data_IF_528591498710
#
_entry.id   IF_528591498710
#
_cell.length_a   1.000
_cell.length_b   1.000
_cell.length_c   1.000
_cell.angle_alpha   90.00
_cell.angle_beta   90.00
_cell.angle_gamma   90.00
#
_symmetry.space_group_name_H-M   'P 1'
#
loop_
_entity.id
_entity.type
_entity.pdbx_description
1 polymer ?
#
# COMPACT_ATOMS: atom_id res chain seq x y z
N UNK A 1 -2.43 -19.83 -32.50
CA UNK A 1 -3.68 -20.23 -31.72
C UNK A 1 -4.59 -19.75 -32.11
N UNK A 2 -6.53 -19.92 -31.87
CA UNK A 2 -7.28 -19.37 -32.02
C UNK A 2 -7.40 -18.64 -30.81
N UNK A 3 -7.57 -17.36 -30.60
CA UNK A 3 -8.09 -16.22 -29.65
C UNK A 3 -9.47 -16.89 -28.76
N UNK A 4 -10.25 -17.18 -30.06
CA UNK A 4 -11.71 -17.22 -29.11
C UNK A 4 -11.29 -18.86 -28.19
N UNK A 5 -10.22 -19.51 -28.87
CA UNK A 5 -10.05 -20.63 -27.36
C UNK A 5 -9.54 -20.76 -26.66
N UNK A 6 -8.79 -19.84 -25.65
CA UNK A 6 -8.51 -19.83 -24.32
C UNK A 6 -9.31 -20.19 -23.21
N UNK A 7 -9.59 -21.69 -23.64
CA UNK A 7 -9.54 -22.38 -22.62
C UNK A 7 -8.87 -22.20 -21.42
N UNK A 8 -8.83 -22.01 -20.32
CA UNK A 8 -7.99 -21.92 -19.16
C UNK A 8 -7.11 -23.24 -19.14
N UNK A 9 -5.75 -23.23 -19.14
CA UNK A 9 -4.80 -23.92 -18.86
C UNK A 9 -4.60 -24.51 -17.55
N UNK A 10 -4.77 -25.65 -17.26
CA UNK A 10 -4.42 -26.46 -15.79
C UNK A 10 -2.80 -26.66 -15.53
N UNK A 11 -2.44 -25.99 -14.21
CA UNK A 11 -1.21 -25.98 -13.78
C UNK A 11 -0.17 -27.00 -14.41
N UNK A 12 -0.40 -28.63 -14.80
CA UNK A 12 -0.19 -29.27 -15.17
C UNK A 12 0.67 -29.28 -16.96
N UNK A 13 -0.02 -28.11 -17.36
CA UNK A 13 0.06 -27.52 -19.22
C UNK A 13 0.48 -26.21 -19.02
N UNK A 14 0.79 -25.76 -17.93
CA UNK A 14 1.30 -25.03 -17.41
C UNK A 14 2.96 -24.97 -17.82
N UNK A 15 3.23 -25.61 -16.84
CA UNK A 15 4.60 -26.37 -16.70
C UNK A 15 5.48 -26.99 -17.69
N UNK A 16 4.51 -27.61 -18.51
CA UNK A 16 4.39 -28.43 -19.53
C UNK A 16 5.06 -27.59 -21.10
N UNK A 17 4.71 -25.89 -20.78
CA UNK A 17 4.51 -25.08 -21.82
C UNK A 17 5.84 -24.33 -21.21
N UNK A 18 6.06 -24.02 -19.85
CA UNK A 18 7.16 -23.35 -19.20
C UNK A 18 8.64 -24.42 -19.55
N UNK A 19 8.25 -25.44 -19.83
CA UNK A 19 9.76 -26.23 -19.99
C UNK A 19 9.93 -26.53 -21.51
N UNK A 20 9.02 -25.54 -22.04
CA UNK A 20 9.61 -25.25 -24.00
C UNK A 20 10.00 -24.15 -23.89
N UNK A 21 9.71 -23.43 -23.39
CA UNK A 21 9.98 -21.85 -23.48
C UNK A 21 11.46 -21.54 -23.65
N UNK A 22 12.32 -20.73 -24.46
CA UNK A 22 13.84 -20.71 -24.86
C UNK A 22 14.11 -19.29 -24.17
N UNK A 23 13.19 -18.67 -23.19
CA UNK A 23 14.00 -17.73 -22.38
C UNK A 23 14.45 -18.38 -20.88
N UNK A 24 15.12 -18.08 -20.50
CA UNK A 24 15.14 -18.47 -18.82
C UNK A 24 14.54 -17.40 -18.15
N UNK A 25 13.62 -17.89 -16.66
CA UNK A 25 13.86 -16.89 -15.73
C UNK A 25 14.19 -15.82 -15.71
N UNK A 26 13.95 -14.71 -15.56
CA UNK A 26 15.22 -13.74 -14.67
C UNK A 26 14.46 -13.08 -13.55
N UNK A 27 14.00 -13.87 -12.50
CA UNK A 27 13.30 -13.93 -11.60
C UNK A 27 14.10 -13.26 -10.31
N UNK A 28 15.26 -14.68 -10.69
CA UNK A 28 16.11 -14.40 -9.90
C UNK A 28 17.24 -13.18 -9.40
N UNK A 29 17.31 -12.31 -10.46
CA UNK A 29 17.72 -10.53 -10.47
C UNK A 29 16.55 -9.61 -9.74
N UNK A 30 15.59 -9.91 -9.54
CA UNK A 30 14.86 -9.32 -8.89
C UNK A 30 14.93 -8.79 -7.19
N UNK A 31 15.10 -7.28 -6.53
CA UNK A 31 15.32 -7.45 -5.32
C UNK A 31 14.42 -7.86 -4.32
N UNK A 32 13.33 -8.11 -4.41
CA UNK A 32 12.32 -8.97 -3.37
C UNK A 32 12.46 -10.71 -3.53
N UNK A 33 13.24 -11.30 -4.74
CA UNK A 33 13.56 -12.55 -4.79
C UNK A 33 14.44 -13.39 -3.88
N UNK A 34 13.65 -14.45 -3.23
CA UNK A 34 14.01 -15.25 -1.98
C UNK A 34 13.75 -16.66 -2.77
N UNK A 35 14.53 -17.97 -1.82
CA UNK A 35 14.12 -19.31 -1.80
C UNK A 35 13.55 -19.92 -0.65
N UNK A 36 12.55 -19.96 -0.84
CA UNK A 36 11.63 -20.03 0.70
C UNK A 36 12.03 -21.74 1.31
N UNK A 37 12.52 -21.81 2.23
CA UNK A 37 13.09 -23.50 2.46
C UNK A 37 14.24 -24.11 1.48
N UNK A 38 15.05 -23.16 1.07
CA UNK A 38 16.22 -23.04 -0.10
C UNK A 38 15.94 -23.59 -1.70
N UNK A 39 14.59 -24.19 -1.75
CA UNK A 39 14.29 -24.40 -3.27
C UNK A 39 13.27 -23.75 -3.66
N UNK A 40 12.12 -23.34 -2.84
CA UNK A 40 10.91 -22.63 -3.46
C UNK A 40 11.13 -20.89 -4.10
N UNK A 41 11.18 -21.01 -5.44
CA UNK A 41 11.63 -19.43 -5.76
C UNK A 41 10.19 -18.71 -5.52
N UNK A 42 10.18 -17.46 -4.92
CA UNK A 42 9.01 -17.07 -4.51
C UNK A 42 9.87 -15.02 -4.42
N UNK A 43 8.85 -14.40 -4.70
CA UNK A 43 8.92 -12.60 -4.28
C UNK A 43 8.32 -12.18 -3.06
N UNK A 44 9.32 -12.36 -1.93
CA UNK A 44 8.70 -11.54 -0.78
C UNK A 44 8.52 -9.76 -0.90
N UNK A 45 7.05 -9.32 -1.23
CA UNK A 45 6.94 -7.71 -1.69
C UNK A 45 6.38 -7.22 -0.34
N UNK A 46 7.34 -6.47 0.63
CA UNK A 46 7.02 -5.81 1.17
C UNK A 46 6.20 -4.37 0.95
N UNK A 47 5.19 -4.15 1.58
CA UNK A 47 4.70 -2.58 1.79
C UNK A 47 5.82 -1.59 2.39
N UNK A 48 5.57 -0.29 1.85
CA UNK A 48 6.71 0.31 2.03
C UNK A 48 6.25 1.09 3.52
N UNK A 49 4.89 1.25 3.94
CA UNK A 49 4.44 1.53 5.42
C UNK A 49 4.62 0.25 6.51
N UNK A 50 5.76 0.64 7.27
CA UNK A 50 5.53 -0.87 8.63
C UNK A 50 4.73 -0.88 9.60
N UNK A 51 3.25 -0.11 9.90
CA UNK A 51 2.13 -0.66 10.23
C UNK A 51 1.50 -1.62 9.28
N UNK A 52 1.81 -1.88 8.02
CA UNK A 52 1.07 -3.06 7.03
C UNK A 52 1.69 -4.09 7.45
N UNK A 53 0.60 -4.98 8.06
CA UNK A 53 1.25 -6.41 8.82
C UNK A 53 0.72 -7.45 7.84
N UNK A 54 -0.59 -7.31 7.30
CA UNK A 54 -1.48 -8.06 6.39
C UNK A 54 -0.10 -8.69 5.67
N UNK A 55 -0.79 -10.18 4.87
CA UNK A 55 0.01 -10.60 3.92
C UNK A 55 -1.19 -11.06 3.10
N UNK A 56 -0.93 -11.42 1.38
CA UNK A 56 -1.45 -11.24 0.72
C UNK A 56 -0.84 -12.76 -0.18
N UNK A 57 -1.21 -13.98 0.29
CA UNK A 57 -0.40 -15.35 -0.69
C UNK A 57 -0.83 -15.33 -1.71
N UNK A 58 -0.20 -14.97 -2.80
CA UNK A 58 -0.17 -15.53 -4.32
C UNK A 58 -0.17 -16.47 -4.96
N UNK A 59 -1.20 -16.94 -5.35
CA UNK A 59 -1.07 -17.87 -6.85
C UNK A 59 -1.48 -17.66 -8.09
N UNK A 60 -0.26 -17.59 -8.50
CA UNK A 60 -0.79 -16.86 -10.39
C UNK A 60 -0.88 -17.92 -11.02
N UNK A 61 -1.18 -17.84 -12.01
CA UNK A 61 -2.06 -18.39 -13.71
C UNK A 61 -0.74 -19.71 -14.27
N UNK A 62 -1.58 -20.39 -14.58
CA UNK A 62 -0.43 -21.40 -15.33
C UNK A 62 0.37 -20.99 -16.50
N UNK A 63 0.10 -19.53 -16.74
CA UNK A 63 0.14 -19.08 -18.07
C UNK A 63 1.53 -17.73 -17.80
N UNK A 64 1.48 -17.33 -16.59
CA UNK A 64 2.30 -16.60 -15.72
C UNK A 64 3.45 -17.16 -14.83
N UNK A 65 4.67 -16.51 -14.79
CA UNK A 65 5.67 -16.99 -14.22
C UNK A 65 6.25 -15.81 -13.13
N UNK A 66 6.66 -15.65 -12.13
CA UNK A 66 6.90 -14.83 -11.21
C UNK A 66 7.33 -13.32 -11.85
N UNK A 67 8.14 -13.34 -12.51
CA UNK A 67 9.17 -12.53 -13.34
C UNK A 67 8.20 -11.66 -14.31
N UNK A 68 7.18 -11.65 -14.63
CA UNK A 68 6.47 -11.41 -15.87
C UNK A 68 5.34 -10.57 -15.22
N UNK A 69 5.25 -10.94 -13.66
CA UNK A 69 3.87 -10.53 -13.33
C UNK A 69 4.39 -9.18 -11.52
N UNK A 70 5.82 -9.80 -11.68
CA UNK A 70 6.28 -9.10 -10.75
C UNK A 70 6.22 -7.41 -10.43
N UNK A 71 6.30 -6.75 -11.63
CA UNK A 71 5.52 -4.85 -11.26
C UNK A 71 4.12 -4.89 -11.05
N UNK A 72 3.11 -5.44 -11.08
CA UNK A 72 1.91 -5.71 -10.76
C UNK A 72 1.89 -6.07 -9.55
N UNK A 73 2.01 -6.63 -9.08
CA UNK A 73 2.45 -7.36 -7.95
C UNK A 73 3.31 -6.29 -6.77
N UNK A 74 4.12 -5.16 -7.54
CA UNK A 74 4.50 -4.02 -6.60
C UNK A 74 3.14 -3.47 -6.14
N UNK A 75 2.66 -2.88 -7.86
CA UNK A 75 1.40 -1.97 -7.70
C UNK A 75 0.30 -2.47 -6.73
N UNK A 76 0.06 -4.19 -6.94
CA UNK A 76 -1.28 -4.80 -6.17
C UNK A 76 -1.02 -4.51 -4.77
N UNK A 77 0.71 -5.05 -4.10
CA UNK A 77 1.02 -4.44 -2.94
C UNK A 77 0.70 -3.30 -2.16
N UNK A 78 0.74 -2.05 -2.78
CA UNK A 78 0.46 -0.59 -2.81
C UNK A 78 -1.22 -0.19 -2.39
N UNK A 79 -1.95 -0.76 -3.61
CA UNK A 79 -3.16 -0.68 -4.18
C UNK A 79 -4.23 -0.92 -2.89
N UNK A 80 -3.71 -2.78 -2.52
CA UNK A 80 -4.42 -3.42 -1.18
C UNK A 80 -3.67 -3.41 -0.14
N UNK A 81 -3.22 -2.16 0.37
CA UNK A 81 -2.15 -2.18 1.76
C UNK A 81 -2.09 -3.47 2.08
N UNK A 82 -1.03 -4.43 1.77
CA UNK A 82 -0.88 -5.60 1.94
C UNK A 82 0.73 -6.02 1.74
N UNK A 83 1.10 -6.77 2.64
CA UNK A 83 2.53 -7.59 1.77
C UNK A 83 2.19 -8.39 1.07
N UNK A 84 2.77 -8.83 0.00
CA UNK A 84 2.53 -9.52 -1.12
C UNK A 84 3.62 -11.24 -1.39
N UNK A 85 3.34 -11.76 -0.78
CA UNK A 85 4.23 -13.08 -1.29
C UNK A 85 3.42 -14.42 -2.25
N UNK A 86 4.37 -14.17 -3.32
CA UNK A 86 4.17 -14.98 -4.60
C UNK A 86 5.36 -15.97 -5.32
N UNK A 87 4.68 -17.16 -5.17
CA UNK A 87 5.83 -18.14 -5.50
C UNK A 87 5.51 -19.21 -6.66
N UNK A 88 6.70 -19.59 -7.07
CA UNK A 88 6.62 -20.18 -8.52
C UNK A 88 6.26 -22.07 -8.31
N UNK A 89 5.57 -22.43 -9.38
CA UNK A 89 5.36 -23.57 -9.33
C UNK A 89 5.84 -24.83 -9.28
N UNK A 90 6.18 -25.94 -8.80
CA UNK A 90 6.93 -27.10 -9.33
C UNK A 90 6.92 -27.30 -10.86
N UNK A 91 8.34 -27.35 -11.53
CA UNK A 91 8.36 -27.31 -12.88
C UNK A 91 7.85 -25.97 -13.25
N UNK A 92 7.94 -24.97 -13.20
CA UNK A 92 7.51 -23.64 -13.89
C UNK A 92 9.15 -22.60 -13.81
N UNK A 93 9.60 -23.24 -12.79
CA UNK A 93 11.28 -22.54 -13.08
C UNK A 93 12.32 -23.36 -13.49
N UNK A 94 13.08 -23.08 -14.60
CA UNK A 94 14.12 -23.49 -15.23
C UNK A 94 15.32 -24.17 -14.18
N UNK A 95 15.42 -23.78 -13.46
CA UNK A 95 16.48 -24.03 -12.14
C UNK A 95 15.70 -25.79 -11.45
N UNK A 96 14.58 -25.59 -11.08
CA UNK A 96 14.21 -26.35 -10.56
C UNK A 96 14.38 -28.03 -11.62
N UNK A 97 14.63 -29.15 -10.63
CA UNK A 97 15.15 -30.45 -11.17
C UNK A 97 13.40 -30.91 -10.75
N UNK A 98 12.29 -30.59 -10.34
CA UNK A 98 11.15 -31.23 -10.01
C UNK A 98 10.47 -30.92 -11.23
N UNK A 99 9.73 -32.15 -11.21
CA UNK A 99 8.16 -32.31 -12.32
C UNK A 99 7.44 -31.79 -11.55
N UNK A 100 6.32 -30.96 -12.18
CA UNK A 100 4.76 -30.57 -11.85
C UNK A 100 4.16 -32.01 -11.37
N UNK A 101 4.12 -32.24 -10.23
CA UNK A 101 2.56 -32.82 -9.75
C UNK A 101 1.80 -32.15 -8.38
N UNK A 102 0.07 -32.39 -8.76
CA UNK A 102 -0.96 -31.63 -8.02
C UNK A 102 -0.29 -32.01 -6.12
N UNK A 103 0.65 -33.23 -6.02
CA UNK A 103 0.88 -33.28 -4.68
C UNK A 103 2.20 -32.64 -4.37
N UNK A 104 2.91 -31.90 -4.90
CA UNK A 104 3.99 -31.43 -4.76
C UNK A 104 3.96 -30.32 -5.20
N UNK A 105 2.78 -29.60 -5.80
CA UNK A 105 2.07 -28.45 -5.40
C UNK A 105 1.15 -27.98 -3.54
N UNK A 106 0.45 -28.94 -4.07
CA UNK A 106 0.00 -28.98 -2.64
C UNK A 106 1.14 -28.93 -1.14
N UNK A 107 2.43 -29.44 -1.33
CA UNK A 107 3.42 -29.36 -0.56
C UNK A 107 3.98 -27.99 -0.82
N UNK A 108 4.45 -27.44 -1.86
CA UNK A 108 4.93 -25.88 -2.07
C UNK A 108 3.90 -24.99 -1.50
N UNK A 109 2.54 -24.40 -1.99
CA UNK A 109 1.80 -23.88 -1.10
C UNK A 109 2.07 -24.03 0.71
N UNK A 110 1.94 -25.80 1.00
CA UNK A 110 1.86 -25.63 2.28
C UNK A 110 3.11 -24.96 2.82
N UNK A 111 4.33 -25.78 2.39
CA UNK A 111 5.83 -24.90 2.76
C UNK A 111 5.63 -23.27 2.81
N UNK A 112 5.37 -22.58 1.88
CA UNK A 112 5.26 -20.97 1.48
C UNK A 112 4.00 -20.42 2.86
N UNK A 113 3.04 -20.98 3.14
CA UNK A 113 2.33 -20.72 4.35
C UNK A 113 2.92 -20.69 5.48
N UNK A 114 3.40 -22.28 5.91
CA UNK A 114 4.46 -22.55 6.84
C UNK A 114 5.56 -21.15 7.42
N UNK A 115 6.26 -21.18 6.12
CA UNK A 115 7.23 -19.89 6.25
C UNK A 115 6.69 -18.90 6.59
N UNK A 116 5.14 -18.46 6.25
CA UNK A 116 4.63 -17.10 6.43
C UNK A 116 4.35 -16.79 7.78
N UNK A 117 3.59 -18.15 8.79
CA UNK A 117 3.24 -18.04 9.79
C UNK A 117 4.57 -18.06 10.94
N UNK A 118 5.68 -19.10 10.83
CA UNK A 118 6.58 -19.25 11.55
C UNK A 118 8.00 -18.44 11.40
N UNK A 119 8.03 -17.72 10.05
CA UNK A 119 9.57 -17.65 9.88
C UNK A 119 9.56 -15.88 10.06
N UNK A 120 8.06 -15.38 8.84
CA UNK A 120 7.71 -14.18 9.48
C UNK A 120 6.71 -13.91 10.23
N UNK A 121 6.24 -14.48 11.56
CA UNK A 121 5.68 -13.99 12.74
C UNK A 121 4.55 -13.82 12.18
N UNK A 122 4.08 -14.32 11.20
CA UNK A 122 2.76 -13.15 10.69
C UNK A 122 1.12 -14.29 11.39
N UNK A 123 0.11 -13.61 11.85
CA UNK A 123 -0.83 -14.47 12.23
C UNK A 123 -1.58 -14.81 11.09
N UNK A 124 -2.15 -16.10 11.15
CA UNK A 124 -3.05 -16.63 10.11
C UNK A 124 -4.11 -16.01 10.02
N UNK A 125 -4.70 -15.09 11.06
CA UNK A 125 -6.37 -14.71 11.16
C UNK A 125 -5.61 -12.87 10.18
N UNK A 126 -4.46 -12.44 9.43
CA UNK A 126 -3.93 -11.36 9.33
C UNK A 126 -3.63 -11.90 7.44
N UNK A 127 -3.71 -13.53 6.94
CA UNK A 127 -3.48 -13.83 5.51
C UNK A 127 -4.71 -14.31 4.92
N UNK A 128 -4.50 -12.95 3.93
CA UNK A 128 -5.91 -13.43 2.64
C UNK A 128 -4.79 -14.48 1.94
N UNK A 129 -5.43 -15.17 1.37
CA UNK A 129 -5.07 -16.44 -0.23
C UNK A 129 -5.63 -15.54 -1.16
N UNK A 130 -4.82 -15.95 -2.60
CA UNK A 130 -5.11 -14.96 -3.57
C UNK A 130 -4.77 -16.20 -4.59
N UNK A 131 -5.92 -16.05 -5.38
CA UNK A 131 -5.66 -16.83 -6.45
C UNK A 131 -6.50 -16.53 -7.76
N UNK A 132 -5.26 -17.04 -8.98
CA UNK A 132 -5.70 -16.74 -10.00
C UNK A 132 -5.65 -17.23 -11.58
N UNK A 133 -6.68 -17.79 -11.82
CA UNK A 133 -6.85 -18.91 -13.20
C UNK A 133 -6.49 -19.98 -12.16
N UNK A 134 -6.11 -21.01 -12.66
CA UNK A 134 -5.27 -22.11 -12.11
C UNK A 134 -4.87 -22.19 -10.57
N UNK A 135 -3.97 -20.98 -10.53
CA UNK A 135 -3.87 -21.09 -8.98
C UNK A 135 -4.80 -20.98 -8.20
N UNK A 136 -5.90 -20.79 -8.40
CA UNK A 136 -7.38 -21.05 -7.59
C UNK A 136 -7.29 -22.46 -7.27
N UNK A 137 -6.65 -22.87 -7.43
CA UNK A 137 -6.69 -24.40 -7.11
C UNK A 137 -5.72 -24.88 -5.87
N UNK A 138 -4.82 -24.55 -6.07
CA UNK A 138 -3.58 -24.90 -4.68
C UNK A 138 -4.12 -23.71 -3.58
N UNK A 139 -5.14 -22.65 -3.84
CA UNK A 139 -5.64 -21.60 -3.15
C UNK A 139 -6.47 -22.29 -1.84
N UNK A 140 -7.73 -23.15 -3.02
CA UNK A 140 -8.54 -23.47 -1.85
C UNK A 140 -8.05 -25.00 -1.52
N UNK A 141 -6.92 -25.61 -2.07
CA UNK A 141 -6.47 -26.89 -0.79
C UNK A 141 -5.88 -26.26 0.39
N UNK A 142 -5.47 -25.45 0.39
CA UNK A 142 -4.64 -24.25 1.56
C UNK A 142 -5.64 -23.74 2.24
N UNK A 143 -6.60 -23.15 1.90
CA UNK A 143 -7.85 -22.97 2.63
C UNK A 143 -8.69 -24.24 3.40
N UNK A 144 -8.97 -24.82 2.60
CA UNK A 144 -9.28 -26.62 2.96
C UNK A 144 -8.36 -27.01 4.06
N UNK A 145 -6.91 -27.06 3.63
CA UNK A 145 -6.59 -27.80 4.96
C UNK A 145 -6.50 -27.30 6.31
N UNK A 146 -6.03 -25.87 6.10
CA UNK A 146 -6.03 -25.11 7.35
C UNK A 146 -7.47 -24.68 8.07
N UNK A 147 -8.52 -25.25 7.62
CA UNK A 147 -10.03 -24.94 7.74
C UNK A 147 -10.54 -25.04 9.47
N UNK A 148 -9.80 -25.79 10.17
CA UNK A 148 -9.92 -25.72 11.71
C UNK A 148 -8.77 -25.46 12.26
N UNK A 149 -7.90 -25.54 12.45
CA UNK A 149 -6.52 -25.28 12.96
C UNK A 149 -5.58 -23.76 12.94
N UNK A 150 -6.40 -23.30 11.89
CA UNK A 150 -5.71 -22.17 11.22
C UNK A 150 -6.43 -21.64 10.76
N UNK A 151 -7.08 -20.59 11.22
CA UNK A 151 -8.31 -19.81 10.46
C UNK A 151 -7.78 -18.41 9.85
N UNK A 152 -7.69 -18.54 8.33
CA UNK A 152 -7.02 -17.54 7.33
C UNK A 152 -8.42 -16.20 7.52
N UNK A 153 -7.81 -15.23 7.11
CA UNK A 153 -8.75 -14.09 7.12
C UNK A 153 -9.61 -14.21 6.10
N UNK A 154 -9.55 -14.57 4.94
CA UNK A 154 -10.03 -14.90 3.57
C UNK A 154 -9.47 -15.54 2.72
N UNK A 155 -10.63 -15.69 1.26
CA UNK A 155 -9.85 -15.88 0.05
C UNK A 155 -10.49 -15.06 -0.91
N UNK A 156 -9.66 -14.64 -1.98
CA UNK A 156 -10.12 -14.01 -2.94
C UNK A 156 -9.55 -14.94 -4.39
N UNK A 157 -10.55 -15.15 -5.31
CA UNK A 157 -10.27 -16.12 -5.94
C UNK A 157 -11.02 -15.29 -7.31
N UNK A 158 -9.69 -15.26 -8.87
CA UNK A 158 -9.81 -14.61 -10.16
C UNK A 158 -9.71 -14.82 -11.15
N UNK A 159 -11.11 -15.13 -11.84
CA UNK A 159 -11.28 -16.01 -12.99
C UNK A 159 -10.79 -17.90 -13.45
N UNK A 160 -11.43 -17.84 -11.64
CA UNK A 160 -10.91 -19.44 -11.44
C UNK A 160 -10.88 -20.48 -12.31
N UNK A 161 -10.23 -21.05 -12.59
CA UNK A 161 -9.81 -22.53 -13.41
C UNK A 161 -9.80 -23.65 -12.38
N UNK A 162 -10.88 -23.87 -12.07
CA UNK A 162 -11.14 -25.16 -10.85
C UNK A 162 -11.35 -26.35 -11.60
N UNK A 163 -11.26 -27.41 -11.98
CA UNK A 163 -11.68 -28.24 -12.03
C UNK A 163 -12.80 -28.95 -10.75
N UNK A 164 -14.05 -28.82 -11.05
CA UNK A 164 -14.54 -28.83 -10.19
C UNK A 164 -15.69 -30.57 -10.04
N UNK A 165 -15.11 -31.36 -11.10
CA UNK A 165 -15.65 -32.54 -11.89
C UNK A 165 -15.25 -33.63 -11.53
N UNK A 166 -14.29 -33.53 -11.10
CA UNK A 166 -13.83 -35.28 -11.10
C UNK A 166 -13.58 -36.20 -9.35
N UNK A 167 -14.70 -36.54 -8.87
CA UNK A 167 -14.44 -37.73 -7.94
C UNK A 167 -13.88 -38.67 -7.79
N UNK A 168 -13.23 -39.07 -9.10
CA UNK A 168 -11.93 -40.11 -8.82
C UNK A 168 -10.76 -39.56 -9.24
N UNK A 169 -10.41 -38.65 -9.11
CA UNK A 169 -9.25 -37.79 -9.16
C UNK A 169 -8.34 -38.03 -7.73
N UNK A 170 -7.29 -39.09 -7.88
CA UNK A 170 -6.12 -39.14 -6.34
C UNK A 170 -5.44 -37.50 -6.32
N UNK A 171 -5.59 -36.38 -7.16
CA UNK A 171 -5.10 -35.40 -6.68
C UNK A 171 -5.47 -34.76 -5.35
N UNK A 172 -4.82 -34.04 -4.48
CA UNK A 172 -5.38 -33.11 -3.49
C UNK A 172 -6.14 -32.17 -3.56
N UNK A 173 -5.63 -31.37 -5.27
CA UNK A 173 -6.62 -30.15 -5.16
C UNK A 173 -7.80 -30.50 -6.29
N UNK A 174 -8.24 -30.72 -6.80
CA UNK A 174 -9.61 -31.03 -7.57
C UNK A 174 -10.43 -31.63 -6.62
N UNK A 175 -10.40 -31.39 -5.74
CA UNK A 175 -11.64 -32.49 -4.43
C UNK A 175 -12.67 -32.03 -4.48
N UNK A 176 -13.63 -31.89 -5.08
CA UNK A 176 -14.97 -31.10 -4.52
C UNK A 176 -15.74 -31.25 -2.71
N UNK A 177 -15.23 -32.51 -2.13
CA UNK A 177 -15.03 -32.05 -1.12
C UNK A 177 -14.17 -31.50 -0.24
N UNK A 178 -13.44 -31.15 -0.44
CA UNK A 178 -12.54 -30.15 0.10
C UNK A 178 -13.25 -28.63 -0.37
N UNK A 179 -13.33 -28.74 -0.93
CA UNK A 179 -14.19 -27.05 -1.25
C UNK A 179 -15.27 -26.86 -0.92
N UNK A 180 -16.13 -27.51 -0.34
CA UNK A 180 -17.21 -27.86 0.41
C UNK A 180 -16.80 -27.65 2.14
N UNK A 181 -15.88 -28.10 2.05
CA UNK A 181 -15.57 -27.87 3.66
C UNK A 181 -14.33 -26.63 3.74
N UNK A 182 -14.46 -25.66 2.69
CA UNK A 182 -13.56 -24.44 2.84
C UNK A 182 -14.72 -23.56 4.11
N UNK A 183 -14.63 -23.31 5.23
CA UNK A 183 -14.84 -22.57 6.62
C UNK A 183 -14.04 -20.99 6.56
N UNK A 184 -13.09 -20.21 5.50
CA UNK A 184 -12.84 -18.90 5.16
C UNK A 184 -13.95 -18.37 4.42
N UNK A 185 -14.20 -17.33 4.71
CA UNK A 185 -15.14 -16.36 3.71
C UNK A 185 -14.23 -15.80 2.22
N UNK A 186 -14.65 -16.40 1.33
CA UNK A 186 -14.23 -16.28 -0.02
C UNK A 186 -15.38 -15.47 -0.98
N UNK A 187 -14.58 -14.06 -1.76
CA UNK A 187 -14.95 -13.74 -2.84
C UNK A 187 -14.30 -14.21 -4.18
N UNK A 188 -15.16 -14.05 -5.03
CA UNK A 188 -14.67 -14.29 -6.80
C UNK A 188 -14.75 -13.32 -7.38
N UNK A 189 -14.18 -12.79 -8.26
CA UNK A 189 -14.00 -11.78 -9.58
C UNK A 189 -13.89 -12.88 -10.91
N UNK A 190 -14.43 -12.33 -11.71
CA UNK A 190 -14.35 -12.79 -12.74
C UNK A 190 -14.95 -12.04 -14.02
N UNK A 191 -14.15 -12.23 -15.27
CA UNK A 191 -14.86 -11.55 -16.95
C UNK A 191 -15.91 -12.08 -17.13
N UNK A 192 -16.62 -11.12 -17.96
CA UNK A 192 -18.04 -11.88 -18.08
C UNK A 192 -18.24 -12.29 -20.04
N UNK A 193 -16.90 -12.61 -20.64
CA UNK A 193 -16.51 -13.79 -21.65
C UNK A 193 -15.79 -14.33 -20.96
N UNK A 194 -15.43 -15.21 -19.97
CA UNK A 194 -15.02 -16.43 -19.56
C UNK A 194 -15.81 -17.75 -20.01
N UNK A 195 -14.66 -18.23 -20.67
CA UNK A 195 -15.00 -19.25 -21.67
C UNK A 195 -15.79 -20.50 -20.60
N UNK A 196 -15.47 -20.62 -19.29
CA UNK A 196 -16.62 -21.53 -18.30
C UNK A 196 -17.51 -20.97 -17.35
N UNK A 197 -18.28 -20.36 -17.42
CA UNK A 197 -19.16 -19.63 -16.89
C UNK A 197 -20.15 -20.88 -16.00
N UNK A 198 -19.93 -22.19 -16.32
CA UNK A 198 -20.74 -22.97 -15.63
C UNK A 198 -19.65 -23.64 -14.67
N UNK A 199 -18.73 -23.98 -14.55
CA UNK A 199 -18.25 -24.58 -13.64
C UNK A 199 -17.58 -23.24 -12.31
N UNK A 200 -17.25 -21.87 -13.31
CA UNK A 200 -17.75 -20.72 -12.10
C UNK A 200 -19.03 -20.92 -11.49
N UNK A 201 -19.60 -21.06 -12.07
CA UNK A 201 -20.93 -21.02 -11.17
C UNK A 201 -21.33 -22.33 -10.20
N UNK A 202 -20.66 -23.41 -10.36
CA UNK A 202 -20.46 -24.96 -9.85
C UNK A 202 -19.81 -24.46 -8.85
N UNK A 203 -18.60 -23.93 -9.31
CA UNK A 203 -17.54 -23.93 -7.90
C UNK A 203 -18.21 -22.69 -6.93
N UNK A 204 -18.62 -21.71 -7.05
CA UNK A 204 -19.28 -20.69 -6.59
C UNK A 204 -20.73 -21.37 -5.74
N UNK A 205 -21.25 -22.22 -6.24
CA UNK A 205 -22.38 -22.79 -5.38
C UNK A 205 -22.23 -24.04 -4.27
N UNK A 206 -20.90 -24.45 -4.13
CA UNK A 206 -20.56 -25.06 -3.20
C UNK A 206 -19.84 -24.61 -2.41
N UNK A 207 -19.18 -23.27 -2.08
CA UNK A 207 -18.33 -22.93 -1.38
C UNK A 207 -19.35 -22.43 -0.22
N UNK A 208 -19.14 -22.52 1.13
CA UNK A 208 -20.13 -22.63 2.38
C UNK A 208 -20.30 -21.05 2.78
N UNK A 209 -19.11 -20.30 2.57
CA UNK A 209 -19.04 -19.17 2.86
C UNK A 209 -18.82 -18.08 1.87
N UNK A 210 -19.81 -17.58 1.22
CA UNK A 210 -19.97 -16.76 0.21
C UNK A 210 -20.01 -15.72 0.26
N UNK A 211 -19.06 -14.47 0.10
CA UNK A 211 -18.77 -13.15 0.25
C UNK A 211 -19.45 -12.41 -1.04
N UNK A 212 -19.12 -13.12 -2.15
CA UNK A 212 -19.67 -12.66 -3.37
C UNK A 212 -18.82 -13.06 -4.87
N UNK A 213 -19.74 -12.67 -5.77
CA UNK A 213 -19.34 -13.18 -7.17
C UNK A 213 -19.47 -12.22 -7.90
N UNK A 214 -18.70 -11.10 -8.19
CA UNK A 214 -18.29 -9.68 -9.17
C UNK A 214 -18.00 -10.31 -10.33
N UNK A 215 -19.10 -9.77 -11.69
CA UNK A 215 -19.04 -10.54 -13.11
C UNK A 215 -18.84 -8.84 -13.29
N UNK A 216 -17.50 -9.05 -14.45
CA UNK A 216 -17.14 -7.60 -15.33
C UNK A 216 -17.20 -7.65 -16.61
N UNK A 217 -17.06 -6.88 -17.78
CA UNK A 217 -17.27 -6.79 -18.89
C UNK A 217 -15.99 -6.65 -19.39
N UNK A 218 -15.38 -8.04 -20.65
CA UNK A 218 -14.13 -8.28 -21.07
C UNK A 218 -14.30 -9.97 -21.00
N UNK A 219 -13.02 -10.21 -21.87
CA UNK A 219 -11.68 -11.17 -21.92
C UNK A 219 -11.01 -11.44 -20.57
N UNK A 220 -10.83 -12.18 -20.06
CA UNK A 220 -9.87 -12.93 -18.87
C UNK A 220 -8.77 -11.93 -19.02
N UNK A 221 -8.19 -12.17 -19.91
CA UNK A 221 -6.96 -11.08 -20.07
C UNK A 221 -7.37 -9.71 -20.16
N UNK A 222 -8.15 -9.11 -20.29
CA UNK A 222 -8.21 -7.56 -20.83
C UNK A 222 -9.18 -7.15 -19.27
N UNK A 223 -9.46 -7.67 -18.36
CA UNK A 223 -10.33 -8.07 -16.94
C UNK A 223 -9.67 -6.30 -16.13
N UNK A 224 -7.96 -6.68 -15.65
CA UNK A 224 -6.91 -5.58 -15.18
C UNK A 224 -6.77 -4.64 -16.63
N UNK A 225 -6.97 -4.39 -17.86
CA UNK A 225 -6.63 -3.51 -18.74
C UNK A 225 -7.91 -2.70 -18.73
N UNK A 226 -9.00 -3.30 -18.36
CA UNK A 226 -10.37 -2.22 -19.10
C UNK A 226 -11.04 -1.63 -18.04
N UNK A 227 -11.24 -2.71 -16.67
CA UNK A 227 -11.89 -2.50 -15.38
C UNK A 227 -11.12 -2.30 -14.12
N UNK A 228 -9.91 -1.64 -14.36
CA UNK A 228 -8.97 -1.55 -13.34
C UNK A 228 -8.97 -1.23 -12.23
N UNK A 229 -9.49 -0.11 -12.03
CA UNK A 229 -10.39 0.45 -10.44
C UNK A 229 -11.30 -0.22 -10.47
N UNK A 230 -12.25 -0.49 -10.83
CA UNK A 230 -13.89 -1.41 -10.29
C UNK A 230 -13.24 -2.68 -10.00
N UNK A 231 -12.27 -3.37 -10.68
CA UNK A 231 -11.50 -4.41 -10.33
C UNK A 231 -10.66 -4.75 -8.75
N UNK A 232 -9.90 -3.61 -8.36
CA UNK A 232 -9.54 -3.38 -7.35
C UNK A 232 -10.64 -2.69 -6.49
N UNK A 233 -11.33 -1.88 -6.33
CA UNK A 233 -12.31 -1.83 -5.78
C UNK A 233 -13.26 -3.03 -5.30
N UNK A 234 -13.54 -3.90 -5.86
CA UNK A 234 -14.30 -5.34 -5.57
C UNK A 234 -13.39 -5.91 -4.99
N UNK A 235 -11.93 -5.99 -5.22
CA UNK A 235 -10.74 -6.45 -4.23
C UNK A 235 -11.17 -6.32 -3.03
N UNK A 236 -10.89 -5.18 -3.00
CA UNK A 236 -10.70 -3.89 -1.20
C UNK A 236 -11.43 -4.35 -0.73
N UNK A 237 -12.98 -4.30 -1.40
CA UNK A 237 -14.32 -4.34 -0.99
C UNK A 237 -14.07 -5.81 -0.05
N UNK A 238 -13.65 -7.24 -0.70
CA UNK A 238 -13.64 -8.28 0.07
C UNK A 238 -12.93 -8.39 1.21
N UNK A 239 -11.34 -7.80 1.03
CA UNK A 239 -10.50 -7.20 1.91
C UNK A 239 -10.88 -6.87 3.25
N UNK A 240 -11.71 -5.29 2.48
CA UNK A 240 -11.81 -4.73 3.88
C UNK A 240 -13.23 -6.17 4.58
N UNK A 241 -14.09 -6.62 3.76
CA UNK A 241 -14.65 -8.05 4.59
C UNK A 241 -13.97 -9.10 5.42
N UNK A 242 -12.94 -9.17 5.16
CA UNK A 242 -12.03 -10.11 5.86
C UNK A 242 -11.27 -9.25 7.03
N UNK A 243 -11.03 -8.16 6.93
CA UNK A 243 -9.34 -7.24 7.72
C UNK A 243 -10.43 -6.19 8.07
N UNK A 244 -11.65 -5.95 8.72
CA UNK A 244 -12.08 -4.45 9.14
C UNK A 244 -11.64 -3.21 9.26
N UNK A 245 -10.51 -3.61 9.88
CA UNK A 245 -9.11 -2.77 10.40
C UNK A 245 -8.58 -1.82 9.33
N UNK A 246 -8.42 -2.95 8.16
CA UNK A 246 -7.80 -1.48 6.97
C UNK A 246 -9.06 -0.75 6.70
N UNK A 247 -9.81 -0.62 6.16
CA UNK A 247 -11.33 -0.12 5.90
C UNK A 247 -10.56 1.54 5.71
N UNK A 248 -9.96 2.19 6.92
CA UNK A 248 -9.76 3.36 7.35
C UNK A 248 -8.41 4.00 6.11
N UNK A 249 -7.85 3.11 5.81
CA UNK A 249 -6.47 3.27 5.32
C UNK A 249 -7.29 3.34 3.46
N UNK A 250 -8.41 2.67 2.92
CA UNK A 250 -8.60 2.74 1.88
C UNK A 250 -9.33 3.87 1.41
N UNK A 251 -10.20 4.60 2.30
CA UNK A 251 -11.04 5.77 2.65
C UNK A 251 -10.46 7.09 2.98
N UNK A 252 -9.18 7.58 2.90
CA UNK A 252 -8.54 8.41 3.15
C UNK A 252 -8.34 8.86 4.59
N UNK A 253 -9.15 8.53 5.69
CA UNK A 253 -9.24 8.57 7.41
C UNK A 253 -7.87 8.61 7.53
N UNK A 254 -7.39 7.53 7.36
CA UNK A 254 -5.38 6.89 7.99
C UNK A 254 -4.57 8.67 7.27
N UNK A 255 -4.86 8.58 6.36
CA UNK A 255 -4.10 10.37 5.53
C UNK A 255 -4.75 11.33 6.08
N UNK A 256 -5.63 11.48 6.24
CA UNK A 256 -6.36 12.74 7.08
C UNK A 256 -5.46 12.58 8.35
N UNK A 257 -5.31 12.12 9.20
CA UNK A 257 -4.67 11.88 10.72
C UNK A 257 -3.16 11.89 10.47
N UNK A 258 -2.62 12.17 8.99
CA UNK A 258 -0.85 12.62 9.27
C UNK A 258 -1.38 13.86 8.47
N UNK A 259 -2.20 14.76 8.22
CA UNK A 259 -2.60 16.07 7.54
C UNK A 259 -1.98 17.44 8.56
N UNK A 260 -1.09 18.03 8.04
CA UNK A 260 -0.41 18.69 9.26
C UNK A 260 -1.06 19.55 9.73
N UNK A 261 -0.61 20.21 11.09
CA UNK A 261 -1.27 20.99 11.71
C UNK A 261 -1.81 22.39 10.71
N UNK A 262 -0.92 22.74 10.48
CA UNK A 262 -1.04 23.81 9.28
C UNK A 262 -2.61 23.67 8.15
N UNK A 263 -3.00 22.98 7.85
CA UNK A 263 -4.57 22.43 6.99
C UNK A 263 -5.09 21.32 7.75
N UNK A 264 -4.77 21.32 9.11
CA UNK A 264 -6.05 20.57 10.02
C UNK A 264 -7.15 21.30 10.31
N UNK A 265 -7.06 22.94 10.32
CA UNK A 265 -7.77 24.05 10.57
C UNK A 265 -8.61 24.46 9.60
N UNK A 266 -9.66 24.96 9.16
CA UNK A 266 -10.45 25.31 7.79
C UNK A 266 -10.05 26.58 8.36
N UNK A 267 -9.71 27.58 7.44
CA UNK A 267 -9.34 29.10 7.85
C UNK A 267 -10.81 29.70 8.02
N UNK A 268 -11.91 29.46 7.21
CA UNK A 268 -13.23 30.32 8.09
C UNK A 268 -13.74 29.87 8.79
N UNK A 269 -13.57 28.74 9.10
CA UNK A 269 -14.35 28.35 10.72
C UNK A 269 -13.46 28.89 11.77
N UNK A 270 -12.07 29.14 11.52
CA UNK A 270 -11.02 29.67 12.64
C UNK A 270 -11.61 31.30 12.33
N UNK A 271 -11.74 31.84 11.51
CA UNK A 271 -11.86 33.06 11.42
C UNK A 271 -13.62 33.37 12.10
N UNK A 272 -14.06 32.18 11.49
CA UNK A 272 -15.97 32.85 11.77
C UNK A 272 -16.17 32.62 13.17
N UNK A 273 -15.11 31.57 14.37
CA UNK A 273 -14.80 31.25 15.52
C UNK A 273 -14.55 32.65 16.31
N UNK A 274 -13.29 33.00 15.61
CA UNK A 274 -13.06 34.17 16.04
C UNK A 274 -13.77 35.91 16.09
N UNK A 275 -14.19 35.85 15.06
CA UNK A 275 -15.56 36.80 14.97
C UNK A 275 -16.80 36.76 15.79
N UNK A 276 -16.93 35.74 15.70
CA UNK A 276 -18.50 35.49 16.74
C UNK A 276 -18.13 35.76 18.46
N UNK A 277 -17.15 35.77 18.90
CA UNK A 277 -16.80 36.57 20.46
C UNK A 277 -16.70 37.88 20.31
N UNK A 278 -17.03 38.58 18.91
CA UNK A 278 -17.25 39.92 18.72
C UNK A 278 -18.72 40.60 18.48
N UNK A 279 -19.53 39.49 18.22
CA UNK A 279 -20.84 39.29 17.21
C UNK A 279 -20.81 40.01 16.16
N UNK A 280 -19.24 39.19 15.14
CA UNK A 280 -19.27 39.44 13.92
C UNK A 280 -18.98 39.04 12.91
N UNK A 281 -19.67 37.71 13.16
CA UNK A 281 -19.68 36.29 12.21
C UNK A 281 -19.96 36.63 11.18
N UNK A 282 -21.07 37.50 10.74
CA UNK A 282 -21.29 37.55 9.65
C UNK A 282 -20.58 38.37 8.69
N UNK A 283 -19.37 38.90 8.95
CA UNK A 283 -18.31 39.24 8.14
C UNK A 283 -17.23 38.22 7.77
N UNK A 284 -17.73 37.32 8.65
CA UNK A 284 -16.41 35.86 8.20
C UNK A 284 -16.23 36.33 6.53
N UNK A 285 -16.65 35.68 5.72
CA UNK A 285 -16.00 36.43 4.20
C UNK A 285 -15.64 37.27 4.07
N UNK A 286 -15.84 38.23 4.43
CA UNK A 286 -15.27 39.58 3.89
C UNK A 286 -13.56 39.56 4.45
N UNK A 287 -13.52 39.17 5.60
CA UNK A 287 -12.24 39.41 6.41
C UNK A 287 -11.28 38.10 5.34
N UNK A 288 -12.09 36.36 5.65
CA UNK A 288 -11.21 35.85 4.37
C UNK A 288 -11.11 36.58 2.91
N UNK A 289 -12.33 37.35 2.24
CA UNK A 289 -11.60 37.77 0.88
C UNK A 289 -11.01 39.09 0.79
N UNK A 290 -10.43 39.85 1.41
CA UNK A 290 -9.18 40.27 2.04
C UNK A 290 -8.24 39.40 2.09
N UNK A 291 -7.95 37.90 2.49
CA UNK A 291 -6.59 37.40 2.91
C UNK A 291 -6.44 37.11 3.99
N UNK A 292 -7.12 37.55 5.20
CA UNK A 292 -6.85 37.34 6.53
C UNK A 292 -7.68 36.19 7.15
N UNK A 293 -6.58 34.95 6.69
CA UNK A 293 -7.22 33.68 6.53
C UNK A 293 -7.05 32.71 8.36
N UNK A 294 -6.02 34.11 9.07
CA UNK A 294 -5.26 33.17 10.07
C UNK A 294 -5.64 34.43 11.27
N UNK A 295 -6.04 34.02 12.62
CA UNK A 295 -6.03 35.33 13.87
C UNK A 295 -4.88 35.75 13.31
N UNK A 296 -3.73 35.94 13.70
CA UNK A 296 -2.48 36.39 13.80
C UNK A 296 -2.72 37.67 12.89
N UNK A 297 -2.92 37.95 11.51
CA UNK A 297 -2.88 38.27 10.86
C UNK A 297 -4.13 39.44 10.82
N UNK A 298 -5.46 39.29 11.52
CA UNK A 298 -6.60 40.09 12.34
C UNK A 298 -5.86 41.04 13.44
N UNK A 299 -5.30 40.41 14.02
CA UNK A 299 -4.50 40.76 15.34
C UNK A 299 -3.13 41.93 14.70
N UNK A 300 -2.88 41.42 13.83
CA UNK A 300 -1.99 42.32 13.01
C UNK A 300 -2.37 44.08 12.69
N UNK A 301 -3.75 43.94 12.05
CA UNK A 301 -4.23 44.93 11.59
C UNK A 301 -4.25 46.04 12.22
N UNK A 302 -3.71 46.98 11.38
CA UNK A 302 -3.94 49.09 11.77
C UNK A 302 -5.46 48.86 11.75
N UNK A 303 -5.51 50.43 12.18
CA UNK A 303 -6.68 51.12 12.60
C UNK A 303 -6.83 51.70 11.11
N UNK A 304 -6.24 51.92 10.13
CA UNK A 304 -6.45 52.24 8.52
C UNK A 304 -7.26 50.77 7.90
N UNK A 305 -6.47 49.65 7.94
CA UNK A 305 -7.24 48.90 7.37
C UNK A 305 -8.00 48.03 7.03
N UNK A 306 -8.79 48.38 8.98
CA UNK A 306 -9.96 48.12 9.46
C UNK A 306 -11.23 48.80 9.35
N UNK A 307 -10.43 50.37 9.00
CA UNK A 307 -11.51 51.33 8.51
C UNK A 307 -11.86 51.23 7.07
N UNK A 308 -10.94 50.98 6.13
CA UNK A 308 -10.52 50.33 4.95
C UNK A 308 -11.62 48.91 4.28
N UNK A 309 -12.21 48.05 5.03
CA UNK A 309 -12.93 47.05 4.94
C UNK A 309 -14.20 46.95 4.44
N UNK A 310 -14.92 48.60 4.37
CA UNK A 310 -15.97 48.90 4.30
C UNK A 310 -17.32 48.21 5.06
N UNK A 311 -16.75 48.59 6.59
CA UNK A 311 -17.39 48.14 7.45
C UNK A 311 -18.02 49.44 8.35
N UNK A 312 -19.44 49.48 8.66
CA UNK A 312 -19.74 50.94 9.28
C UNK A 312 -19.57 51.24 10.74
N UNK A 313 -19.50 52.40 10.94
CA UNK A 313 -18.99 52.99 12.73
C UNK A 313 -18.67 52.09 13.50
N UNK A 314 -20.14 51.57 13.90
CA UNK A 314 -20.18 50.13 15.35
C UNK A 314 -19.91 48.99 15.15
N UNK A 315 -19.40 48.73 13.73
CA UNK A 315 -18.96 47.62 13.85
C UNK A 315 -17.38 47.31 13.14
N UNK A 316 -16.76 48.12 12.98
CA UNK A 316 -15.36 48.76 12.96
C UNK A 316 -15.53 48.93 14.47
N UNK A 317 -15.66 49.75 15.02
CA UNK A 317 -15.38 49.73 16.67
C UNK A 317 -15.30 48.10 17.64
N UNK A 318 -16.25 47.37 17.13
CA UNK A 318 -16.19 46.08 17.58
C UNK A 318 -15.11 45.50 16.88
N UNK A 319 -14.81 45.24 15.97
CA UNK A 319 -13.43 45.07 15.00
C UNK A 319 -11.99 44.77 16.27
N UNK A 320 -11.81 46.25 15.95
CA UNK A 320 -11.11 46.93 16.82
C UNK A 320 -11.03 46.70 18.46
N UNK A 321 -12.10 46.43 19.13
CA UNK A 321 -12.67 45.95 20.50
C UNK A 321 -11.85 44.48 20.46
N UNK A 322 -12.33 43.65 19.78
CA UNK A 322 -12.60 42.59 19.43
C UNK A 322 -11.11 42.05 19.50
N UNK A 323 -10.10 42.52 18.52
CA UNK A 323 -8.50 42.35 18.53
C UNK A 323 -7.91 42.71 19.84
N UNK A 324 -8.34 43.91 20.48
CA UNK A 324 -7.68 44.41 22.02
C UNK A 324 -8.07 43.01 22.56
N UNK A 325 -9.10 42.98 23.08
CA UNK A 325 -9.44 42.05 23.97
C UNK A 325 -9.05 40.58 24.04
N UNK A 326 -8.67 40.25 22.76
CA UNK A 326 -8.22 39.19 22.54
C UNK A 326 -6.48 38.93 22.63
N UNK A 327 -6.01 40.11 22.15
CA UNK A 327 -4.36 40.39 22.60
C UNK A 327 -4.58 40.63 24.03
N UNK A 328 -4.93 41.17 25.07
CA UNK A 328 -5.24 41.11 26.40
C UNK A 328 -5.10 39.94 26.78
N UNK A 329 -6.03 38.93 26.54
CA UNK A 329 -6.30 37.17 26.66
C UNK A 329 -5.17 36.67 26.47
N UNK A 330 -4.57 36.67 25.92
CA UNK A 330 -3.28 36.02 24.89
C UNK A 330 -2.25 36.38 25.57
N UNK A 331 -1.97 37.76 26.00
CA UNK A 331 -0.97 37.98 27.44
C UNK A 331 -1.12 37.66 28.58
N UNK A 332 -2.57 37.44 28.60
CA UNK A 332 -2.51 37.08 30.32
C UNK A 332 -1.96 35.06 30.07
N UNK A 333 -2.72 34.58 29.07
CA UNK A 333 -2.45 33.20 28.98
C UNK A 333 -0.64 33.00 29.01
N UNK A 334 -0.15 33.51 28.33
CA UNK A 334 1.20 33.59 28.10
C UNK A 334 1.79 33.96 29.37
N UNK A 335 1.84 35.01 30.30
CA UNK A 335 2.18 35.18 31.99
C UNK A 335 1.35 34.32 32.87
N UNK A 336 0.52 33.47 32.35
CA UNK A 336 0.31 32.08 33.15
C UNK A 336 1.00 31.06 32.63
N UNK A 337 1.05 30.31 31.71
CA UNK A 337 1.78 29.75 31.36
C UNK A 337 3.04 30.22 31.83
N UNK A 338 3.96 31.05 31.53
CA UNK A 338 5.40 31.77 32.29
C UNK A 338 5.39 31.48 33.72
N UNK A 339 4.26 31.58 34.63
CA UNK A 339 4.17 31.11 35.72
C UNK A 339 3.90 29.63 36.49
N UNK A 340 3.48 28.87 35.86
CA UNK A 340 3.03 27.87 35.83
C UNK A 340 4.67 27.30 35.80
N UNK A 341 5.54 26.99 34.82
CA UNK A 341 6.81 26.69 34.67
C UNK A 341 8.26 27.12 35.72
N UNK A 342 8.09 28.13 36.12
CA UNK A 342 8.60 29.14 36.98
C UNK A 342 8.10 28.60 38.37
N UNK A 343 6.97 27.58 38.99
CA UNK A 343 7.24 26.63 39.96
C UNK A 343 7.34 25.43 39.79
N UNK A 344 7.27 24.74 38.47
CA UNK A 344 7.73 23.39 38.34
C UNK A 344 9.01 23.18 38.73
N UNK A 345 9.70 24.54 37.92
CA UNK A 345 11.47 24.78 38.08
C UNK A 345 11.74 25.10 39.29
N UNK A 346 11.29 25.06 40.65
CA UNK A 346 11.41 24.99 41.70
C UNK A 346 10.92 23.78 42.46
N UNK A 347 10.17 23.18 41.93
CA UNK A 347 10.36 21.99 42.99
C UNK A 347 11.15 21.04 42.61
N UNK A 348 12.49 21.22 41.75
CA UNK A 348 13.37 20.47 40.95
C UNK A 348 14.20 20.77 41.90
N UNK A 349 14.69 21.45 43.21
CA UNK A 349 15.96 22.32 43.59
C UNK A 349 15.78 21.87 45.19
N UNK A 350 15.43 21.27 45.68
CA UNK A 350 15.56 20.87 47.13
C UNK A 350 15.49 19.42 47.01
N UNK A 351 16.02 18.38 46.50
CA UNK A 351 16.23 17.17 46.94
C UNK A 351 17.72 16.33 46.92
N UNK A 352 18.73 18.55 47.06
CA UNK A 352 20.01 18.11 46.84
C UNK A 352 20.39 18.25 48.21
N UNK A 353 19.93 18.20 49.55
CA UNK A 353 20.43 18.05 50.85
C UNK A 353 19.44 16.79 51.80
N UNK A 354 20.43 15.98 52.09
CA UNK A 354 20.86 14.74 53.71
C UNK A 354 22.05 13.84 53.48
N UNK A 355 22.78 13.80 54.47
CA UNK A 355 23.69 13.24 54.66
C UNK A 355 24.35 12.35 54.69
N UNK A 356 25.37 11.36 53.88
CA UNK A 356 25.87 10.04 54.29
C UNK A 356 26.15 9.60 55.62
N UNK A 357 26.28 8.32 56.06
CA UNK A 357 26.12 7.30 57.23
C UNK A 357 26.60 6.18 56.50
N UNK A 358 27.76 5.97 57.61
CA UNK A 358 28.46 4.28 57.38
C UNK A 358 28.99 3.30 56.34
N UNK A 359 30.30 3.49 56.05
CA UNK A 359 31.17 2.20 56.01
C UNK A 359 31.83 1.07 56.90
N UNK A 360 32.62 0.38 56.77
CA UNK A 360 33.26 -0.58 55.46
C UNK A 360 33.36 -2.33 55.33
N UNK A 361 34.17 -3.05 54.82
CA UNK A 361 34.36 -4.29 54.93
C UNK A 361 33.63 -5.15 54.31
N UNK A 362 33.80 -6.40 53.51
CA UNK A 362 35.05 -7.21 53.01
C UNK A 362 34.60 -8.58 52.92
N UNK A 363 35.35 -9.38 52.17
CA UNK A 363 36.39 -9.35 51.36
C UNK A 363 36.22 -10.38 49.92
N UNK A 364 37.09 -10.41 49.19
CA UNK A 364 37.93 -11.50 48.06
C UNK A 364 37.13 -12.35 48.08
N UNK A 365 37.19 -13.18 46.85
CA UNK A 365 38.10 -13.21 45.55
C UNK A 365 38.20 -13.98 44.46
N UNK A 366 38.40 -13.94 43.14
CA UNK A 366 39.31 -13.04 42.52
C UNK A 366 38.67 -13.31 40.85
N UNK A 367 39.56 -13.28 39.81
CA UNK A 367 41.04 -12.67 39.45
C UNK A 367 41.05 -12.37 38.19
N UNK A 368 42.40 -12.00 37.38
CA UNK A 368 43.08 -11.25 36.65
C UNK A 368 42.92 -12.29 34.98
N UNK A 369 43.12 -12.08 33.70
CA UNK A 369 43.70 -11.24 33.21
C UNK A 369 43.24 -10.56 31.87
N UNK A 370 43.53 -9.49 31.35
CA UNK A 370 44.39 -7.89 31.36
C UNK A 370 45.03 -8.21 30.10
N UNK A 371 45.38 -7.45 29.18
CA UNK A 371 45.60 -5.89 29.44
C UNK A 371 45.80 -5.42 28.11
N UNK A 372 45.48 -4.23 27.28
CA UNK A 372 46.09 -3.29 27.10
C UNK A 372 45.43 -2.31 26.17
N UNK A 373 45.33 -1.33 25.80
CA UNK A 373 44.89 0.14 24.90
C UNK A 373 46.69 0.06 23.96
N UNK A 374 46.35 0.77 22.81
CA UNK A 374 47.09 2.57 22.46
C UNK A 374 46.58 3.19 21.51
N UNK A 375 46.10 4.48 21.97
CA UNK A 375 45.76 5.42 20.69
C UNK A 375 47.16 6.29 20.22
N UNK A 376 47.54 6.66 19.27
CA UNK A 376 47.75 7.83 19.03
C UNK A 376 47.37 8.18 17.19
N UNK A 377 47.59 9.47 16.93
CA UNK A 377 47.54 10.15 15.92
C UNK A 377 48.66 11.18 14.84
N UNK A 378 48.17 11.58 14.25
CA UNK A 378 49.36 12.75 13.40
C UNK A 378 49.89 12.57 12.33
N UNK A 379 49.27 12.97 11.04
CA UNK A 379 50.13 13.77 9.89
C UNK A 379 51.04 12.97 8.92
N UNK A 380 51.86 13.20 8.05
CA UNK A 380 51.09 14.36 6.99
C UNK A 380 52.12 14.74 6.00
N UNK A 381 51.60 14.85 4.33
CA UNK A 381 53.25 15.09 3.67
C UNK A 381 53.73 14.23 2.61
N UNK A 382 54.24 13.83 1.40
CA UNK A 382 53.46 14.73 0.23
C UNK A 382 54.33 14.17 -1.18
N UNK A 383 53.20 14.61 -2.54
CA UNK A 383 53.77 14.73 -3.77
C UNK A 383 54.24 13.78 -4.10
N UNK A 384 54.10 13.36 -5.79
CA UNK A 384 54.40 13.96 -7.00
C UNK A 384 55.84 12.96 -7.37
N UNK A 385 54.87 11.84 -8.34
CA UNK A 385 54.92 12.32 -10.21
C UNK A 385 54.19 12.55 -11.10
N UNK A 386 54.24 13.77 -12.03
CA UNK A 386 53.57 13.90 -12.97
C UNK A 386 54.71 13.43 -14.25
N UNK A 387 54.16 12.87 -15.34
CA UNK A 387 54.14 13.24 -16.82
C UNK A 387 53.28 12.20 -17.51
N UNK A 388 53.19 12.19 -19.18
CA UNK A 388 52.39 13.58 -19.57
C UNK A 388 52.01 13.09 -21.03
N UNK A 389 50.96 13.38 -21.34
CA UNK A 389 50.64 13.25 -23.18
C UNK A 389 49.11 14.33 -23.33
N UNK A 390 48.76 15.51 -23.22
CA UNK A 390 48.08 16.08 -24.00
C UNK A 390 48.36 15.78 -25.62
N UNK A 391 47.14 16.31 -26.46
CA UNK A 391 46.56 17.26 -26.70
C UNK A 391 45.77 17.57 -27.90
N UNK A 392 44.64 18.29 -27.63
CA UNK A 392 43.97 18.93 -28.85
C UNK A 392 42.71 18.23 -28.90
N UNK A 393 41.53 19.26 -28.61
CA UNK A 393 40.96 20.68 -28.47
C UNK A 393 39.60 21.05 -29.10
N UNK A 394 39.22 21.67 -28.26
CA UNK A 394 37.96 22.55 -28.27
C UNK A 394 37.87 22.86 -29.73
N UNK A 395 36.80 23.56 -30.67
CA UNK A 395 35.65 24.05 -29.74
C UNK A 395 34.74 23.94 -30.79
N UNK A 396 33.04 23.90 -30.65
CA UNK A 396 32.42 24.04 -31.82
C UNK A 396 30.91 24.37 -31.37
N UNK A 397 30.51 25.44 -30.76
CA UNK A 397 28.93 25.45 -30.72
C UNK A 397 27.87 25.93 -32.14
N UNK A 398 26.69 25.11 -32.67
CA UNK A 398 26.09 25.37 -33.23
C UNK A 398 24.55 24.89 -32.87
N UNK A 399 23.06 25.26 -32.92
CA UNK A 399 22.40 24.73 -32.84
C UNK A 399 21.98 24.53 -34.25
N UNK A 400 21.03 23.52 -34.04
CA UNK A 400 20.13 23.57 -35.23
C UNK A 400 18.67 22.62 -35.37
N UNK A 401 17.80 23.32 -35.24
CA UNK A 401 16.21 22.69 -35.21
C UNK A 401 15.85 22.65 -36.25
N UNK A 402 14.67 21.27 -35.94
CA UNK A 402 13.54 20.64 -37.10
C UNK A 402 13.98 19.99 -38.05
N UNK A 403 13.33 19.02 -37.90
CA UNK A 403 11.87 18.85 -38.86
C UNK A 403 11.03 17.74 -38.61
N UNK A 404 9.83 18.02 -37.98
CA UNK A 404 8.80 16.74 -38.30
C UNK A 404 7.52 17.27 -39.14
N UNK A 405 7.52 15.95 -40.11
CA UNK A 405 6.90 16.00 -41.17
C UNK A 405 5.39 15.44 -41.01
N UNK A 406 4.23 16.09 -41.13
CA UNK A 406 3.30 15.99 -40.98
C UNK A 406 2.27 14.88 -41.36
N UNK A 407 1.51 13.80 -40.33
CA UNK A 407 0.81 12.92 -40.85
C UNK A 407 -0.89 13.53 -40.70
N UNK A 408 -1.36 13.37 -41.86
CA UNK A 408 -2.44 14.17 -42.88
C UNK A 408 -4.11 13.63 -41.85
N UNK A 409 -4.62 14.95 -41.92
CA UNK A 409 -5.90 14.66 -41.42
C UNK A 409 -7.08 13.86 -42.11
N UNK A 410 -7.63 12.84 -41.97
CA UNK A 410 -8.92 12.40 -42.55
C UNK A 410 -10.03 11.94 -41.14
N UNK A 411 -11.22 12.68 -41.20
CA UNK A 411 -12.37 11.91 -40.50
C UNK A 411 -12.25 12.50 -38.88
N UNK A 412 -12.08 13.55 -38.76
CA UNK A 412 -12.77 14.81 -37.79
C UNK A 412 -14.21 14.77 -38.57
N UNK A 413 -15.14 14.09 -37.97
CA UNK A 413 -16.44 13.72 -39.22
C UNK A 413 -17.55 13.74 -38.81
N UNK A 414 -17.80 12.85 -37.18
CA UNK A 414 -19.05 12.22 -37.06
C UNK A 414 -19.09 12.73 -35.49
N UNK A 415 -18.52 13.20 -34.32
CA UNK A 415 -18.48 13.48 -32.82
C UNK A 415 -18.89 14.84 -33.12
N UNK A 416 -19.51 15.28 -33.36
CA UNK A 416 -20.28 16.59 -33.12
C UNK A 416 -21.58 16.32 -33.41
N UNK A 417 -22.49 15.56 -33.47
CA UNK A 417 -23.97 15.04 -33.91
C UNK A 417 -24.84 14.55 -32.98
N UNK A 418 -24.10 14.16 -31.88
CA UNK A 418 -24.47 13.03 -30.52
C UNK A 418 -24.89 13.93 -29.71
N UNK A 419 -24.40 15.13 -29.02
CA UNK A 419 -24.84 15.72 -27.89
C UNK A 419 -26.05 17.03 -27.98
N UNK A 420 -26.46 16.84 -28.99
CA UNK A 420 -27.68 17.95 -29.24
C UNK A 420 -28.80 17.74 -29.35
N UNK A 421 -29.28 16.93 -28.85
CA UNK A 421 -31.14 15.74 -28.82
C UNK A 421 -31.22 15.33 -27.32
N UNK A 422 -31.18 15.76 -26.58
CA UNK A 422 -31.38 15.34 -24.68
C UNK A 422 -31.76 16.59 -24.07
N UNK A 423 -32.83 17.45 -24.59
CA UNK A 423 -33.18 18.88 -24.06
C UNK A 423 -34.02 19.57 -24.45
N UNK A 424 -35.32 19.64 -24.66
CA UNK A 424 -36.45 20.27 -24.84
C UNK A 424 -37.43 19.74 -25.43
N UNK A 425 -38.97 19.85 -24.73
CA UNK A 425 -40.45 19.20 -24.95
C UNK A 425 -40.17 17.79 -24.90
N UNK A 426 -41.23 17.17 -23.68
CA UNK A 426 -42.61 17.89 -23.39
C UNK A 426 -42.37 17.80 -21.76
#
# INVERSE_FOLDING_TARGET
MDPNKLSSISLKSGAKTMKKRRRPSTCQSLPQFVKINDHIPALVINHPDKKIRSVLLYSHDSTEQLDQIHQSLVEMAMLLHCNIIAYEFPGFSDDSTDKYSDSLTAETITKVFEYIIDMLNVPSTSIILFGVGAGCEPTLFLAYKNRKDLPIAGVVLVNPAVSVSNVFSSSPLHKTKYIKQVTAPVGIVVSSKLSDKKETRRLYSLLKHKIGLKEFPGLPQELIQLNYDEYIDSIIGYIVTFLPELKNLFNGEELEKLRPTEYQNNPIEVISHFLSGGGLKQFTDLFISYGYCEIEYILEMTSDEITYMGLNEKDTEQVKKLITEYKAKKIEEENKACALRSLQDKESVDESKRPNSNPPHCDEAATNIAMKDSEKSVSSLDNERITDKEKKSEQSIKAKSHEISPIKDKKIGTIKKLFMKSEIKK
#
